data_IF_120945076970
#
_entry.id   IF_120945076970
#
_cell.length_a   1.000
_cell.length_b   1.000
_cell.length_c   1.000
_cell.angle_alpha   90.00
_cell.angle_beta   90.00
_cell.angle_gamma   90.00
#
_symmetry.space_group_name_H-M   'P 1'
#
loop_
_entity.id
_entity.type
_entity.pdbx_description
1 polymer ?
#
# COMPACT_ATOMS: atom_id res chain seq x y z
N UNK A 1 25.40 15.69 8.84
CA UNK A 1 24.20 15.22 8.99
C UNK A 1 23.57 14.11 8.52
N UNK A 2 23.15 12.97 9.24
CA UNK A 2 22.91 11.15 8.56
C UNK A 2 21.33 11.63 8.08
N UNK A 3 21.40 11.09 7.08
CA UNK A 3 19.50 11.23 6.20
C UNK A 3 19.46 9.64 6.86
N UNK A 4 18.03 9.58 7.16
CA UNK A 4 17.66 8.12 7.42
C UNK A 4 17.26 7.65 5.99
N UNK A 5 17.28 6.08 5.77
CA UNK A 5 16.69 5.87 4.33
C UNK A 5 15.53 4.97 4.73
N UNK A 6 14.90 4.70 3.69
CA UNK A 6 13.74 3.97 4.11
C UNK A 6 13.92 2.31 4.78
N UNK A 7 15.31 1.97 4.19
CA UNK A 7 15.48 0.49 4.13
C UNK A 7 15.77 0.55 5.39
N UNK A 8 16.01 1.23 6.51
CA UNK A 8 16.37 1.35 7.79
C UNK A 8 14.66 1.50 8.74
N UNK A 9 13.82 1.76 8.52
CA UNK A 9 12.56 1.72 9.07
C UNK A 9 11.44 0.80 7.93
N UNK A 10 11.67 0.43 6.92
CA UNK A 10 10.68 -0.51 6.10
C UNK A 10 10.28 -1.98 7.09
N UNK A 11 9.33 -2.53 6.90
CA UNK A 11 8.73 -3.74 7.11
C UNK A 11 9.35 -4.92 5.95
N UNK A 12 10.18 -5.36 6.62
CA UNK A 12 10.45 -6.48 5.99
C UNK A 12 10.28 -7.70 5.31
N UNK A 13 9.67 -8.11 4.88
CA UNK A 13 9.26 -9.32 5.03
C UNK A 13 7.76 -9.39 5.03
N UNK A 14 7.09 -8.13 4.15
CA UNK A 14 5.66 -8.05 4.24
C UNK A 14 4.39 -8.90 3.96
N UNK A 15 3.39 -9.00 4.71
CA UNK A 15 2.62 -9.86 4.42
C UNK A 15 1.91 -9.25 2.77
N UNK A 16 1.81 -10.44 1.83
CA UNK A 16 1.18 -9.98 0.39
C UNK A 16 0.28 -10.82 0.23
N UNK A 17 -0.09 -11.08 -1.17
CA UNK A 17 -1.40 -11.63 -1.46
C UNK A 17 -1.04 -11.62 -3.19
N UNK A 18 -1.39 -12.85 -4.15
CA UNK A 18 -1.56 -12.59 -5.13
C UNK A 18 -2.29 -12.06 -5.98
N UNK A 19 -3.11 -11.57 -7.37
CA UNK A 19 -3.79 -11.21 -8.04
C UNK A 19 -5.13 -12.09 -7.59
N UNK A 20 -5.18 -13.28 -7.84
CA UNK A 20 -6.04 -14.55 -7.48
C UNK A 20 -6.79 -14.71 -6.18
N UNK A 21 -6.10 -14.16 -5.50
CA UNK A 21 -6.62 -13.81 -3.80
C UNK A 21 -7.74 -13.57 -3.48
N UNK A 22 -8.81 -14.23 -3.02
CA UNK A 22 -10.55 -13.78 -3.00
C UNK A 22 -10.05 -12.55 -1.92
N UNK A 23 -11.19 -11.26 -1.77
CA UNK A 23 -11.01 -10.52 -0.88
C UNK A 23 -11.51 -11.09 0.08
N UNK A 24 -11.95 -11.79 1.16
CA UNK A 24 -12.17 -12.02 2.59
C UNK A 24 -10.70 -12.98 2.92
N UNK A 25 -9.88 -13.39 2.25
CA UNK A 25 -8.32 -13.44 2.41
C UNK A 25 -7.84 -12.61 2.91
N UNK A 26 -8.34 -11.11 1.78
CA UNK A 26 -7.25 -10.14 1.71
C UNK A 26 -7.48 -9.32 3.01
N UNK A 27 -8.98 -9.14 3.29
CA UNK A 27 -9.82 -8.56 4.22
C UNK A 27 -9.33 -9.35 5.71
N UNK A 28 -9.16 -10.87 5.78
CA UNK A 28 -8.88 -11.38 6.84
C UNK A 28 -7.13 -10.76 7.07
N UNK A 29 -6.27 -10.64 6.29
CA UNK A 29 -4.88 -10.59 6.61
C UNK A 29 -4.92 -8.92 7.04
N UNK A 30 -5.85 -7.94 6.68
CA UNK A 30 -5.65 -6.61 7.29
C UNK A 30 -6.04 -6.53 8.62
N UNK A 31 -6.89 -7.42 8.59
CA UNK A 31 -7.48 -7.20 9.89
C UNK A 31 -6.66 -8.50 11.08
N UNK A 32 -6.43 -9.20 11.03
CA UNK A 32 -5.33 -9.81 11.34
C UNK A 32 -3.81 -9.61 11.91
N UNK A 33 -3.25 -8.76 10.65
CA UNK A 33 -1.78 -8.11 10.96
C UNK A 33 -1.82 -6.82 11.31
N UNK A 34 -3.10 -6.03 11.29
CA UNK A 34 -3.70 -4.79 11.80
C UNK A 34 -2.54 -4.06 10.80
N UNK A 35 -2.91 -4.43 9.25
CA UNK A 35 -2.50 -3.60 8.40
C UNK A 35 -3.26 -2.61 7.80
N UNK A 36 -2.98 -1.49 6.91
CA UNK A 36 -3.55 -0.45 6.21
C UNK A 36 -4.10 -1.08 4.97
N UNK A 37 -2.96 -1.98 4.26
CA UNK A 37 -2.89 -2.19 3.10
C UNK A 37 -1.61 -3.52 2.76
N UNK A 38 -1.98 -4.07 1.45
CA UNK A 38 -0.89 -5.07 1.32
C UNK A 38 -0.86 -4.99 -0.37
N UNK A 39 0.64 -5.22 -0.74
CA UNK A 39 0.79 -5.49 -1.72
C UNK A 39 0.62 -6.86 -2.67
N UNK A 40 0.00 -6.74 -3.97
CA UNK A 40 -0.63 -8.06 -4.39
C UNK A 40 0.74 -8.39 -5.12
N UNK A 41 1.48 -8.99 -5.80
CA UNK A 41 2.92 -9.94 -6.21
C UNK A 41 2.36 -10.97 -7.41
N UNK A 42 2.94 -10.64 -8.57
CA UNK A 42 3.38 -11.53 -9.16
C UNK A 42 4.13 -12.90 -8.93
N UNK A 43 3.88 -13.89 -10.06
CA UNK A 43 4.41 -15.08 -9.90
C UNK A 43 5.97 -15.04 -9.14
N UNK A 44 6.84 -14.26 -9.86
CA UNK A 44 8.32 -13.64 -9.89
C UNK A 44 8.52 -12.38 -8.99
N UNK A 45 7.46 -12.39 -8.09
CA UNK A 45 7.48 -11.32 -7.00
C UNK A 45 7.99 -10.00 -6.96
N UNK A 46 7.26 -9.46 -8.34
CA UNK A 46 7.49 -8.20 -9.06
C UNK A 46 5.52 -7.42 -8.33
N UNK A 47 5.79 -6.35 -8.00
CA UNK A 47 4.78 -5.49 -7.09
C UNK A 47 3.83 -5.38 -8.71
N UNK A 48 2.89 -5.54 -8.48
CA UNK A 48 1.62 -5.39 -9.60
C UNK A 48 0.45 -4.26 -9.19
N UNK A 49 0.45 -4.31 -7.70
CA UNK A 49 -0.66 -3.06 -7.37
C UNK A 49 -0.68 -3.13 -5.34
N UNK A 50 -1.84 -2.52 -4.89
CA UNK A 50 -1.79 -2.46 -3.86
C UNK A 50 -3.51 -2.46 -3.03
N UNK A 51 -3.72 -3.43 -2.52
CA UNK A 51 -5.22 -3.45 -1.74
C UNK A 51 -4.89 -2.59 -0.84
N UNK A 52 -5.95 -1.60 -0.24
CA UNK A 52 -5.78 -1.11 1.01
C UNK A 52 -7.06 -1.56 1.72
N UNK A 53 -7.34 -1.10 2.87
CA UNK A 53 -8.64 -1.41 3.44
C UNK A 53 -9.68 -0.56 3.31
N UNK A 54 -9.48 0.86 2.09
CA UNK A 54 -10.05 2.25 2.18
C UNK A 54 -10.91 1.48 0.74
N UNK A 55 -10.03 0.47 0.09
CA UNK A 55 -10.87 -0.59 -1.22
C UNK A 55 -11.64 -0.84 -0.96
N UNK A 56 -11.44 -1.96 0.18
CA UNK A 56 -12.55 -2.50 0.26
C UNK A 56 -14.41 -2.27 1.03
N UNK A 57 -13.62 -1.21 1.75
CA UNK A 57 -14.81 -0.95 2.36
C UNK A 57 -15.43 -0.44 1.36
N UNK A 58 -14.64 0.58 -0.04
CA UNK A 58 -15.75 1.24 -0.95
C UNK A 58 -16.18 -0.07 -2.02
N UNK A 59 -15.50 -0.94 -1.70
CA UNK A 59 -16.17 -2.23 -2.40
C UNK A 59 -17.43 -1.98 -2.03
N UNK A 60 -17.58 -2.65 -0.48
CA UNK A 60 -18.83 -2.83 0.18
C UNK A 60 -19.64 -1.59 -0.31
N UNK A 61 -19.34 -0.35 -0.08
CA UNK A 61 -20.28 0.91 -0.08
C UNK A 61 -21.30 0.45 -1.71
N UNK A 62 -20.20 0.33 -2.52
CA UNK A 62 -20.53 0.21 -3.75
C UNK A 62 -21.82 -1.08 -4.01
N UNK A 63 -21.25 -1.81 -3.37
CA UNK A 63 -22.22 -3.26 -3.51
C UNK A 63 -23.41 -2.98 -3.11
N UNK A 64 -23.77 -2.42 -2.06
CA UNK A 64 -25.09 -2.02 -1.81
C UNK A 64 -25.68 -0.73 -2.16
N UNK A 65 -25.08 0.16 -2.83
CA UNK A 65 -25.63 1.18 -3.20
C UNK A 65 -24.65 1.75 -4.46
N UNK A 66 -24.86 1.16 -5.30
CA UNK A 66 -23.87 1.42 -6.52
C UNK A 66 -24.52 3.07 -7.44
N UNK A 67 -25.68 3.07 -7.45
CA UNK A 67 -26.08 4.68 -7.61
C UNK A 67 -26.16 5.79 -6.45
N UNK A 68 -25.19 5.33 -5.60
CA UNK A 68 -25.12 6.08 -4.16
C UNK A 68 -24.97 7.31 -4.67
N UNK A 69 -25.81 8.54 -3.80
CA UNK A 69 -25.34 10.17 -3.69
C UNK A 69 -23.78 10.68 -3.09
N UNK A 70 -23.29 9.53 -2.40
CA UNK A 70 -22.12 9.49 -2.12
C UNK A 70 -21.29 9.42 -3.52
N UNK A 71 -21.25 8.70 -3.57
CA UNK A 71 -19.91 8.25 -5.01
C UNK A 71 -19.51 9.16 -5.11
N UNK A 72 -17.88 9.56 -5.13
CA UNK A 72 -17.56 10.12 -5.58
C UNK A 72 -17.07 10.20 -7.07
N UNK A 73 -16.44 10.90 -7.45
CA UNK A 73 -16.05 11.24 -9.62
C UNK A 73 -15.32 9.88 -9.86
N UNK A 74 -16.20 8.76 -9.65
CA UNK A 74 -15.53 7.72 -10.09
C UNK A 74 -17.00 7.26 -11.53
N UNK A 75 -15.72 7.17 -12.76
CA UNK A 75 -16.88 6.59 -14.07
C UNK A 75 -18.52 5.50 -13.18
N UNK A 76 -19.26 5.29 -13.87
CA UNK A 76 -20.12 3.95 -13.73
C UNK A 76 -18.88 2.94 -13.85
N UNK A 77 -18.61 2.83 -14.83
CA UNK A 77 -17.55 1.75 -15.10
C UNK A 77 -16.65 0.98 -14.24
N UNK A 78 -15.62 2.35 -13.72
CA UNK A 78 -15.01 2.08 -12.77
C UNK A 78 -16.00 1.53 -11.11
N UNK A 79 -16.91 2.36 -10.57
CA UNK A 79 -17.65 1.65 -10.11
C UNK A 79 -18.19 0.52 -9.68
N UNK A 80 -18.75 -0.08 -11.26
CA UNK A 80 -19.22 -0.99 -11.85
C UNK A 80 -18.08 -2.18 -11.61
N UNK A 81 -16.89 -1.95 -11.82
CA UNK A 81 -15.89 -2.85 -11.18
C UNK A 81 -15.41 -3.29 -9.97
N UNK A 82 -15.28 -2.46 -9.45
CA UNK A 82 -15.27 -1.90 -7.61
C UNK A 82 -16.07 -2.90 -7.22
N UNK A 83 -17.28 -2.60 -7.47
CA UNK A 83 -18.29 -3.38 -6.51
C UNK A 83 -18.52 -5.39 -7.38
N UNK A 84 -17.88 -5.45 -8.31
CA UNK A 84 -17.90 -6.46 -8.79
C UNK A 84 -16.77 -7.59 -8.77
N UNK A 85 -16.06 -6.38 -7.80
CA UNK A 85 -14.65 -7.33 -7.69
C UNK A 85 -14.74 -8.62 -7.04
N UNK A 86 -13.65 -9.68 -6.88
CA UNK A 86 -13.50 -10.63 -6.21
C UNK A 86 -12.60 -11.08 -6.22
N UNK A 87 -11.53 -10.51 -6.32
CA UNK A 87 -10.21 -11.20 -6.24
C UNK A 87 -9.51 -9.95 -5.82
N UNK A 88 -8.06 -9.50 -5.49
CA UNK A 88 -7.34 -9.20 -5.11
C UNK A 88 -6.84 -8.22 -6.31
N UNK A 89 -6.30 -9.53 -7.51
CA UNK A 89 -5.88 -8.47 -8.62
C UNK A 89 -6.91 -7.45 -9.60
N UNK A 90 -8.18 -8.14 -9.49
CA UNK A 90 -9.36 -7.18 -9.79
C UNK A 90 -10.05 -5.71 -8.94
N UNK A 91 -9.53 -6.04 -7.51
CA UNK A 91 -9.49 -4.40 -6.81
C UNK A 91 -8.56 -3.67 -6.36
N UNK A 92 -7.20 -4.48 -6.55
CA UNK A 92 -6.03 -3.32 -6.50
C UNK A 92 -6.10 -2.11 -7.77
N UNK A 93 -5.33 -0.83 -6.57
CA UNK A 93 -4.84 -0.14 -7.40
C UNK A 93 -3.69 -0.55 -8.33
N UNK A 94 -3.71 -0.52 -9.58
CA UNK A 94 -2.42 -0.84 -10.60
C UNK A 94 -1.68 0.28 -10.40
N UNK A 95 -0.46 0.20 -10.47
CA UNK A 95 0.62 1.04 -11.24
C UNK A 95 0.85 1.68 -9.66
N UNK A 96 0.73 1.09 -8.65
CA UNK A 96 1.12 1.70 -7.36
C UNK A 96 2.32 2.57 -7.26
N UNK A 97 2.38 3.68 -6.43
CA UNK A 97 4.06 4.53 -6.43
C UNK A 97 4.43 3.53 -5.28
N UNK A 98 5.72 3.76 -5.12
CA UNK A 98 6.43 2.75 -4.97
C UNK A 98 8.06 3.61 -4.44
N UNK A 99 8.62 3.26 -4.09
CA UNK A 99 10.21 4.47 -3.53
C UNK A 99 11.06 2.76 -3.53
N UNK A 100 12.26 3.35 -3.64
CA UNK A 100 13.48 2.48 -3.46
C UNK A 100 14.55 2.66 -2.04
N UNK A 101 15.10 1.18 -1.68
CA UNK A 101 15.86 1.47 -0.52
C UNK A 101 16.35 2.55 -0.08
N UNK A 102 17.07 3.15 -1.12
CA UNK A 102 17.72 3.85 -0.44
C UNK A 102 17.10 5.49 -0.34
N UNK A 103 15.77 5.38 -0.93
CA UNK A 103 15.15 7.18 -0.38
C UNK A 103 15.53 7.13 0.82
N UNK A 104 15.61 8.53 0.93
CA UNK A 104 15.50 8.84 2.02
C UNK A 104 13.94 8.75 2.78
N UNK A 105 13.57 8.60 4.12
CA UNK A 105 12.68 8.97 4.58
C UNK A 105 11.51 10.14 4.09
N UNK A 106 12.25 11.74 4.14
CA UNK A 106 11.87 12.67 3.87
C UNK A 106 11.25 12.53 2.01
N UNK A 107 11.74 11.46 1.44
CA UNK A 107 11.57 11.61 -0.27
C UNK A 107 10.16 10.56 -0.42
N UNK A 108 10.55 9.79 0.56
CA UNK A 108 8.99 8.53 1.16
C UNK A 108 8.15 9.19 1.61
N UNK A 109 8.26 10.28 2.32
CA UNK A 109 7.02 11.39 2.59
C UNK A 109 6.21 11.75 2.12
N UNK A 110 7.13 12.39 1.11
CA UNK A 110 6.88 13.09 -0.02
C UNK A 110 5.96 12.57 -1.11
N UNK A 111 6.44 11.46 -1.46
CA UNK A 111 5.89 10.47 -2.42
C UNK A 111 4.34 10.05 -1.70
N UNK A 112 4.31 10.06 -0.15
CA UNK A 112 2.93 9.07 0.12
C UNK A 112 1.77 10.06 0.29
N UNK A 113 2.90 11.58 0.58
CA UNK A 113 1.50 12.60 0.65
C UNK A 113 0.81 12.63 -0.77
N UNK A 114 2.08 13.01 -1.81
CA UNK A 114 1.96 12.71 -3.48
C UNK A 114 0.83 12.42 -3.96
N UNK A 115 0.77 11.14 -3.50
CA UNK A 115 0.10 10.46 -4.26
C UNK A 115 -1.28 9.43 -3.11
N UNK A 116 -1.39 10.51 -2.30
CA UNK A 116 -2.48 9.78 -0.85
C UNK A 116 -2.21 8.56 -0.93
N UNK A 117 -1.30 8.07 -0.52
CA UNK A 117 -0.59 6.46 -0.49
C UNK A 117 -0.81 6.08 1.41
N UNK A 118 -1.49 5.20 1.54
CA UNK A 118 -1.51 4.75 3.07
C UNK A 118 -0.72 4.07 2.98
N UNK A 119 0.13 3.38 1.68
CA UNK A 119 1.64 2.23 1.78
C UNK A 119 2.44 2.32 0.92
N UNK A 120 3.45 2.10 0.83
CA UNK A 120 4.49 2.73 -0.24
C UNK A 120 5.27 0.94 -0.13
N UNK A 121 4.96 0.21 -1.38
CA UNK A 121 6.23 -0.50 -1.93
C UNK A 121 7.41 -0.25 -1.71
N UNK A 122 8.47 -1.30 -1.30
CA UNK A 122 10.00 -0.45 -1.46
C UNK A 122 10.10 -2.05 -2.27
N UNK A 123 10.88 -1.47 -3.35
CA UNK A 123 11.61 -2.19 -4.67
C UNK A 123 13.00 -2.13 -5.14
N UNK A 124 13.52 -3.06 -5.63
CA UNK A 124 14.67 -2.97 -6.01
C UNK A 124 14.77 -2.39 -7.74
N UNK A 125 16.11 -2.57 -8.35
CA UNK A 125 15.90 -1.87 -9.81
C UNK A 125 14.97 -3.12 -10.72
N UNK A 126 14.75 -3.78 -10.09
CA UNK A 126 13.76 -5.16 -10.85
C UNK A 126 12.18 -4.69 -10.88
N UNK A 127 12.27 -4.49 -9.91
CA UNK A 127 10.52 -4.21 -9.19
C UNK A 127 10.31 -5.55 -8.31
N UNK A 128 11.39 -5.78 -7.88
CA UNK A 128 10.90 -6.80 -7.25
C UNK A 128 10.69 -6.39 -5.23
N UNK A 129 9.79 -6.80 -4.93
CA UNK A 129 9.32 -6.23 -3.45
C UNK A 129 10.57 -6.79 -2.51
N UNK A 130 10.99 -5.95 -1.74
CA UNK A 130 11.61 -5.75 -0.25
C UNK A 130 10.60 -5.59 0.70
N UNK A 131 10.24 -4.93 0.86
CA UNK A 131 9.40 -4.67 2.21
C UNK A 131 8.47 -3.11 1.84
N UNK A 132 7.91 -3.16 2.72
CA UNK A 132 6.86 -2.11 2.37
C UNK A 132 7.35 -0.62 3.55
N UNK A 133 6.38 0.77 3.51
CA UNK A 133 6.62 1.43 4.71
C UNK A 133 5.50 2.24 4.43
N UNK A 134 4.66 2.42 5.81
CA UNK A 134 3.71 3.20 5.78
C UNK A 134 3.82 4.24 7.04
N UNK A 135 3.36 4.99 7.37
CA UNK A 135 2.86 6.13 7.92
C UNK A 135 4.10 5.99 9.02
N UNK A 136 3.43 4.72 10.28
CA UNK A 136 4.09 4.62 11.32
C UNK A 136 5.25 4.33 10.94
N UNK A 137 5.98 3.40 10.67
CA UNK A 137 7.52 3.35 9.71
C UNK A 137 8.37 4.52 9.55
N UNK A 138 7.73 5.64 9.08
CA UNK A 138 8.19 7.01 8.44
C UNK A 138 8.33 7.71 9.91
N UNK A 139 7.55 6.93 11.15
CA UNK A 139 7.00 8.18 12.15
C UNK A 139 8.21 7.86 12.91
N UNK A 140 9.04 6.52 12.77
CA UNK A 140 9.98 5.66 13.50
C UNK A 140 11.31 6.58 13.80
N UNK A 141 11.47 7.30 13.12
CA UNK A 141 12.63 8.52 12.72
C UNK A 141 12.49 9.32 14.04
N UNK A 142 11.38 9.70 14.25
CA UNK A 142 11.39 10.53 15.52
C UNK A 142 11.80 9.79 17.28
N UNK A 143 11.82 8.72 16.84
CA UNK A 143 12.36 8.04 18.74
C UNK A 143 13.69 7.79 18.37
N UNK A 144 14.38 7.86 17.39
CA UNK A 144 16.04 7.67 17.14
C UNK A 144 16.41 8.54 18.21
N UNK A 145 17.52 8.28 18.61
CA UNK A 145 18.33 9.30 19.61
C UNK A 145 19.11 10.30 18.99
N UNK A 146 19.43 11.84 19.57
CA UNK A 146 19.64 13.25 18.79
C UNK A 146 21.05 12.74 18.11
N UNK A 147 22.14 11.63 19.29
CA UNK A 147 23.26 11.94 19.58
C UNK A 147 23.83 11.29 17.87
N UNK A 148 22.75 10.81 16.88
CA UNK A 148 22.95 10.22 15.88
C UNK A 148 22.81 11.22 14.87
N UNK A 149 22.34 12.42 15.24
CA UNK A 149 22.50 13.29 14.32
C UNK A 149 23.76 13.66 14.25
N UNK A 150 24.22 14.21 15.84
CA UNK A 150 25.31 15.04 15.88
C UNK A 150 26.03 14.52 15.39
N UNK A 151 26.44 13.39 15.17
CA UNK A 151 27.75 12.62 14.98
C UNK A 151 28.49 12.92 13.90
#
# INVERSE_FOLDING_TARGET
MRHHEVRDVMTADPVTVTPATPLRYVATSLVKHKLSAVPVLSLQGKVLGVVSENDLLRKEELQRDPDGEHSVDLTYRVRRDMATAKTAGELMSTHPATVRPDATVAEAARVMDRYDAVCLPVVDEGGNLLGVVGPRDLLRVFLQPEEQINA
#
